data_IF_243358783498
#
_entry.id   IF_243358783498
#
_cell.length_a   1.000
_cell.length_b   1.000
_cell.length_c   1.000
_cell.angle_alpha   90.00
_cell.angle_beta   90.00
_cell.angle_gamma   90.00
#
_symmetry.space_group_name_H-M   'P 1'
#
loop_
_entity.id
_entity.type
_entity.pdbx_description
1 polymer ?
#
# COMPACT_ATOMS: atom_id res chain seq x y z
N UNK A 1 17.03 -7.18 -5.96
CA UNK A 1 16.47 -8.29 -4.46
C UNK A 1 15.42 -8.16 -4.65
N UNK A 2 14.60 -9.22 -4.36
CA UNK A 2 13.05 -8.87 -3.95
C UNK A 2 13.46 -9.38 -2.33
N UNK A 3 11.86 -8.82 -1.46
CA UNK A 3 12.20 -9.61 -0.04
C UNK A 3 11.26 -9.04 0.31
N UNK A 4 10.27 -9.76 1.12
CA UNK A 4 9.00 -10.09 1.83
C UNK A 4 9.33 -8.98 3.06
N UNK A 5 8.47 -7.73 2.89
CA UNK A 5 8.55 -6.32 3.98
C UNK A 5 7.09 -7.39 4.42
N UNK A 6 5.77 -7.80 4.03
CA UNK A 6 4.98 -8.18 5.32
C UNK A 6 4.48 -9.42 4.48
N UNK A 7 4.33 -9.98 5.38
CA UNK A 7 3.17 -11.24 5.39
C UNK A 7 1.86 -11.30 6.33
N UNK A 8 0.59 -11.24 5.96
CA UNK A 8 -0.90 -11.70 6.51
C UNK A 8 -1.35 -13.10 5.79
N UNK A 9 -2.22 -13.36 6.59
CA UNK A 9 -3.39 -14.41 6.25
C UNK A 9 -3.73 -14.42 4.76
N UNK A 10 -4.24 -12.61 4.65
CA UNK A 10 -4.75 -12.25 2.96
C UNK A 10 -3.88 -11.85 2.02
N UNK A 11 -2.65 -11.30 2.47
CA UNK A 11 -1.97 -10.96 1.64
C UNK A 11 -0.37 -10.32 1.33
N UNK A 12 0.63 -10.89 1.03
CA UNK A 12 1.94 -10.60 0.78
C UNK A 12 2.58 -8.86 0.66
N UNK A 13 3.29 -8.06 1.41
CA UNK A 13 3.47 -7.21 0.76
C UNK A 13 5.03 -7.27 0.15
N UNK A 14 5.61 -7.49 -0.89
CA UNK A 14 6.97 -7.56 -1.41
C UNK A 14 7.58 -6.25 -2.05
N UNK A 15 9.24 -5.74 -1.39
CA UNK A 15 9.35 -4.78 -1.69
C UNK A 15 10.62 -5.29 -2.87
N UNK A 16 10.91 -4.36 -3.57
CA UNK A 16 11.67 -4.90 -5.28
C UNK A 16 11.85 -3.79 -5.72
N UNK A 17 12.00 -3.32 -7.24
CA UNK A 17 12.49 -1.99 -7.74
C UNK A 17 11.88 -2.53 -9.50
N UNK A 18 10.96 -1.44 -9.89
CA UNK A 18 11.12 -1.23 -11.50
C UNK A 18 11.79 -0.22 -12.06
N UNK A 19 12.42 -0.58 -12.88
CA UNK A 19 13.74 0.50 -13.35
C UNK A 19 14.70 0.64 -12.41
N UNK A 20 14.85 1.95 -11.58
CA UNK A 20 15.52 2.81 -10.84
C UNK A 20 14.63 3.26 -9.92
N UNK A 21 13.34 2.85 -9.65
CA UNK A 21 12.69 3.56 -8.61
C UNK A 21 12.21 2.25 -7.83
N UNK A 22 11.83 2.02 -6.35
CA UNK A 22 11.82 0.81 -5.59
C UNK A 22 10.57 1.25 -5.10
N UNK A 23 9.54 0.05 -5.01
CA UNK A 23 8.55 -0.17 -5.47
C UNK A 23 8.31 -1.23 -4.40
N UNK A 24 6.51 -1.05 -4.00
CA UNK A 24 5.99 -2.44 -3.43
C UNK A 24 4.85 -3.18 -3.81
N UNK A 25 4.85 -4.25 -3.99
CA UNK A 25 4.20 -5.04 -4.67
C UNK A 25 3.21 -5.54 -3.50
N UNK A 26 1.67 -5.55 -3.25
CA UNK A 26 0.58 -6.22 -2.87
C UNK A 26 0.29 -7.20 -3.36
N UNK A 27 -0.06 -8.48 -3.13
CA UNK A 27 -0.39 -9.37 -3.60
C UNK A 27 -1.24 -10.44 -2.52
N UNK A 28 -2.36 -10.27 -3.26
CA UNK A 28 -3.19 -11.12 -2.42
C UNK A 28 -3.02 -12.53 -2.09
N UNK A 29 -3.51 -13.39 -1.34
CA UNK A 29 -3.01 -14.78 -1.27
C UNK A 29 -4.76 -15.45 -0.20
N UNK A 30 -5.49 -14.59 -0.07
CA UNK A 30 -6.94 -15.26 0.01
C UNK A 30 -7.55 -14.88 -1.49
N UNK A 31 -8.09 -15.21 -2.03
CA UNK A 31 -8.78 -14.99 -3.19
C UNK A 31 -10.47 -15.18 -2.77
N UNK A 32 -10.98 -15.43 -1.32
CA UNK A 32 -12.19 -15.11 -1.72
C UNK A 32 -12.96 -13.99 -2.40
N UNK A 33 -14.25 -13.90 -2.56
CA UNK A 33 -14.85 -12.85 -3.18
C UNK A 33 -14.75 -11.51 -2.63
N UNK A 34 -14.88 -11.85 -0.99
CA UNK A 34 -14.60 -10.32 -0.24
C UNK A 34 -13.29 -9.34 -0.05
N UNK A 35 -11.87 -10.14 -0.10
CA UNK A 35 -10.93 -9.70 -0.60
C UNK A 35 -10.67 -9.43 -2.04
N UNK A 36 -10.71 -10.19 -3.02
CA UNK A 36 -11.00 -9.70 -4.00
C UNK A 36 -11.47 -8.37 -4.47
N UNK A 37 -12.55 -8.21 -3.85
CA UNK A 37 -13.20 -6.99 -4.15
C UNK A 37 -12.69 -5.84 -3.25
N UNK A 38 -12.75 -6.10 -2.60
CA UNK A 38 -11.57 -4.83 -1.57
C UNK A 38 -10.08 -4.66 -2.25
N UNK A 39 -9.28 -5.31 -3.32
CA UNK A 39 -8.38 -5.09 -3.97
C UNK A 39 -8.45 -4.57 -4.94
N UNK A 40 -9.40 -4.99 -5.74
CA UNK A 40 -9.73 -4.59 -6.77
C UNK A 40 -10.56 -2.86 -6.51
N UNK A 41 -11.31 -2.68 -5.40
CA UNK A 41 -11.74 -0.92 -5.32
C UNK A 41 -10.13 -0.71 -4.58
N UNK A 42 -8.77 -0.93 -4.30
CA UNK A 42 -7.92 -0.44 -3.52
C UNK A 42 -7.57 -0.10 -5.25
N UNK A 43 -7.15 -0.92 -5.79
CA UNK A 43 -6.49 -0.71 -7.98
C UNK A 43 -7.49 0.46 -8.27
N UNK A 44 -8.80 0.17 -8.06
CA UNK A 44 -9.68 1.62 -8.65
C UNK A 44 -9.52 2.98 -7.71
N UNK A 45 -8.96 2.48 -6.78
CA UNK A 45 -8.70 4.44 -5.95
C UNK A 45 -7.30 4.68 -6.71
N UNK A 46 -6.55 3.81 -6.80
CA UNK A 46 -5.09 4.58 -7.21
C UNK A 46 -5.27 5.11 -8.70
N UNK A 47 -6.59 3.92 -9.70
CA UNK A 47 -6.54 4.24 -10.84
C UNK A 47 -7.15 6.08 -11.03
N UNK A 48 -8.13 6.23 -9.76
CA UNK A 48 -8.39 7.39 -9.72
C UNK A 48 -7.33 8.62 -9.06
N UNK A 49 -6.69 8.56 -8.38
CA UNK A 49 -5.48 8.96 -8.19
C UNK A 49 -4.58 9.33 -9.53
N UNK A 50 -4.64 8.56 -10.60
CA UNK A 50 -3.36 8.98 -11.80
C UNK A 50 -4.57 10.13 -12.41
N UNK A 51 -5.91 10.33 -12.13
CA UNK A 51 -6.09 11.26 -12.81
C UNK A 51 -6.67 12.22 -11.90
N UNK A 52 -7.30 12.03 -10.81
CA UNK A 52 -7.37 12.95 -9.77
C UNK A 52 -6.38 13.25 -8.99
N UNK A 53 -5.37 13.81 -8.87
CA UNK A 53 -4.41 14.38 -7.52
C UNK A 53 -5.16 13.96 -6.19
N UNK A 54 -4.91 13.36 -5.39
CA UNK A 54 -5.46 13.38 -4.45
C UNK A 54 -4.74 14.61 -3.24
N UNK A 55 -5.66 14.96 -2.75
CA UNK A 55 -5.30 16.07 -1.32
C UNK A 55 -4.42 15.83 -0.71
N UNK A 56 -3.50 14.69 -0.74
CA UNK A 56 -2.64 14.49 0.81
C UNK A 56 -1.38 13.29 -0.56
N UNK A 57 -0.15 13.59 0.31
CA UNK A 57 0.99 12.79 -0.65
C UNK A 57 0.05 11.33 -0.13
N UNK A 58 -0.25 10.31 -1.63
CA UNK A 58 -0.21 9.24 -1.77
C UNK A 58 0.99 8.07 -2.48
N UNK A 59 1.12 7.31 -2.33
CA UNK A 59 2.24 6.57 -3.28
C UNK A 59 1.99 6.68 -5.14
N UNK A 60 2.37 6.71 -6.14
CA UNK A 60 2.41 6.45 -7.00
C UNK A 60 1.83 5.37 -7.42
N UNK A 61 0.95 4.93 -8.38
CA UNK A 61 0.58 3.73 -9.38
C UNK A 61 1.82 3.58 -10.27
N UNK A 62 1.87 2.19 -10.04
CA UNK A 62 3.27 1.48 -10.94
C UNK A 62 2.46 0.69 -11.99
N UNK A 63 1.80 -0.20 -11.25
CA UNK A 63 0.89 -1.85 -12.37
C UNK A 63 -0.22 -1.78 -11.23
N UNK A 64 -1.04 -2.42 -12.23
CA UNK A 64 -2.10 -3.64 -11.24
C UNK A 64 -2.70 -4.02 -12.20
N UNK A 65 -3.23 -5.49 -11.73
CA UNK A 65 -3.24 -6.42 -12.36
C UNK A 65 -4.55 -7.21 -11.46
N UNK A 66 -5.67 -6.25 -11.91
CA UNK A 66 -6.74 -6.47 -10.91
C UNK A 66 -7.69 -7.97 -11.24
N UNK A 67 -6.66 -8.88 -12.13
CA UNK A 67 -7.69 -10.57 -12.39
C UNK A 67 -6.67 -11.42 -11.62
N UNK A 68 -5.68 -11.30 -11.18
CA UNK A 68 -4.60 -11.48 -10.67
C UNK A 68 -4.32 -10.91 -8.98
N UNK A 69 -5.24 -10.00 -8.69
CA UNK A 69 -5.49 -9.33 -7.32
C UNK A 69 -3.73 -8.92 -7.05
N UNK A 70 -3.68 -8.04 -7.76
CA UNK A 70 -1.81 -7.75 -7.81
C UNK A 70 -1.71 -6.23 -7.83
N UNK A 71 -1.45 -5.56 -6.84
CA UNK A 71 -0.94 -3.86 -7.04
C UNK A 71 0.57 -3.85 -6.65
N UNK A 72 1.09 -2.86 -7.53
CA UNK A 72 2.15 -2.30 -7.59
C UNK A 72 2.39 -0.73 -7.58
N UNK A 73 2.93 0.22 -6.16
CA UNK A 73 2.62 1.60 -5.93
C UNK A 73 4.19 1.47 -5.54
N UNK A 74 4.93 3.01 -5.50
CA UNK A 74 5.86 3.42 -4.64
C UNK A 74 5.99 3.11 -3.56
N UNK A 75 7.33 3.09 -2.96
CA UNK A 75 7.40 2.95 -1.89
C UNK A 75 8.14 3.95 -1.17
N UNK A 76 6.66 4.57 -0.91
CA UNK A 76 7.10 5.91 -0.08
C UNK A 76 8.53 5.56 1.37
N UNK A 77 9.08 6.45 1.28
CA UNK A 77 10.21 6.37 2.50
C UNK A 77 9.70 6.93 3.71
N UNK A 78 10.27 6.13 4.89
CA UNK A 78 9.79 6.30 5.89
C UNK A 78 9.51 5.07 6.30
N UNK A 79 8.68 4.51 7.82
CA UNK A 79 7.91 3.44 8.63
C UNK A 79 7.20 3.51 8.90
N UNK A 80 6.24 2.70 8.85
CA UNK A 80 4.58 2.72 9.43
C UNK A 80 4.68 3.54 10.65
N UNK A 81 3.97 4.02 10.99
CA UNK A 81 3.31 4.88 12.53
C UNK A 81 2.64 3.89 13.17
N UNK A 82 1.64 3.21 12.45
CA UNK A 82 0.42 1.88 13.08
C UNK A 82 0.54 0.74 11.97
N UNK A 83 0.22 -0.43 12.22
CA UNK A 83 0.02 -1.28 11.39
C UNK A 83 -1.13 -1.68 11.36
N UNK A 84 -2.01 -1.49 12.43
CA UNK A 84 -3.79 -1.53 12.63
C UNK A 84 -4.06 -0.28 12.24
N UNK A 85 -5.59 -0.25 11.61
CA UNK A 85 -6.35 1.06 11.53
C UNK A 85 -6.56 1.76 12.81
N UNK A 86 -6.52 0.86 13.75
CA UNK A 86 -7.18 1.46 15.19
C UNK A 86 -6.53 0.85 16.36
N UNK A 87 -4.97 1.34 16.64
CA UNK A 87 -4.00 0.74 17.31
C UNK A 87 -4.00 1.33 18.56
N UNK A 88 -4.46 -0.13 19.66
CA UNK A 88 -4.75 -0.09 21.02
C UNK A 88 -3.51 0.76 21.88
N UNK A 89 -2.33 0.58 21.50
CA UNK A 89 -1.28 2.00 21.77
C UNK A 89 -1.31 3.15 21.54
N UNK A 90 -1.27 4.61 21.78
CA UNK A 90 -0.82 5.18 21.25
C UNK A 90 0.48 5.36 20.34
N UNK A 91 0.35 6.28 19.12
CA UNK A 91 1.71 6.00 18.23
C UNK A 91 2.42 6.99 19.11
N UNK A 92 3.57 7.19 19.12
CA UNK A 92 4.61 7.90 19.12
C UNK A 92 4.59 9.57 19.03
N UNK A 93 4.76 10.48 19.76
CA UNK A 93 4.07 11.86 19.53
C UNK A 93 4.74 12.64 18.72
N UNK A 94 5.86 12.24 18.39
CA UNK A 94 6.77 12.32 17.16
C UNK A 94 5.97 12.26 15.48
N UNK A 95 5.55 10.81 15.60
CA UNK A 95 4.80 10.09 14.12
C UNK A 95 3.54 11.08 13.90
N UNK A 96 2.95 11.15 15.38
CA UNK A 96 1.47 11.99 15.15
C UNK A 96 1.48 13.34 14.76
N UNK A 97 2.65 13.82 14.98
CA UNK A 97 3.20 15.43 14.90
C UNK A 97 3.68 15.62 13.15
N UNK A 98 4.16 14.55 12.74
CA UNK A 98 4.58 14.22 11.39
C UNK A 98 3.69 13.98 10.15
N UNK A 99 2.76 13.21 10.76
CA UNK A 99 1.66 13.15 10.14
C UNK A 99 0.37 14.17 10.13
N UNK A 100 0.64 15.20 11.23
CA UNK A 100 -0.64 15.87 11.64
C UNK A 100 -0.07 17.09 10.38
N UNK A 101 1.13 17.53 10.29
CA UNK A 101 2.48 18.74 9.57
C UNK A 101 2.06 18.83 8.09
N UNK A 102 1.68 17.03 7.89
CA UNK A 102 1.95 17.09 6.29
C UNK A 102 0.80 17.61 5.14
#
# INVERSE_FOLDING_TARGET
>A
PVQVLRRTGRSVLLVGTTGRSTAVAKCLLDHSPAWSERIRHEIAAYRSFVRHRPPVRAPRLIAADPDNCTLVIERMPGRAAALQRHPVEAPPRADIRAALGA
#
